data_IF_645632685808
#
_entry.id   IF_645632685808
#
_cell.length_a   1.000
_cell.length_b   1.000
_cell.length_c   1.000
_cell.angle_alpha   90.00
_cell.angle_beta   90.00
_cell.angle_gamma   90.00
#
_symmetry.space_group_name_H-M   'P 1'
#
loop_
_entity.id
_entity.type
_entity.pdbx_description
1 polymer ?
#
# COMPACT_ATOMS: atom_id res chain seq x y z
N UNK A 1 21.88 -11.06 -7.08
CA UNK A 1 21.68 -10.28 -5.73
C UNK A 1 20.98 -11.29 -4.85
N UNK A 2 21.24 -11.22 -3.62
CA UNK A 2 20.77 -11.89 -2.41
C UNK A 2 19.36 -11.30 -1.83
N UNK A 3 18.92 -11.94 -0.99
CA UNK A 3 17.44 -11.67 -0.65
C UNK A 3 17.98 -10.12 0.25
N UNK A 4 18.76 -10.14 1.21
CA UNK A 4 19.09 -9.17 2.06
C UNK A 4 19.59 -7.95 1.22
N UNK A 5 20.72 -8.76 -0.12
CA UNK A 5 20.80 -7.51 -0.53
C UNK A 5 19.97 -6.33 -1.38
N UNK A 6 18.61 -7.22 -1.49
CA UNK A 6 17.61 -6.67 -1.96
C UNK A 6 16.72 -5.73 -1.40
N UNK A 7 16.67 -5.84 -0.09
CA UNK A 7 16.14 -5.56 1.38
C UNK A 7 16.73 -4.39 1.48
N UNK A 8 18.18 -4.41 1.59
CA UNK A 8 19.06 -2.80 1.95
C UNK A 8 18.93 -2.26 1.07
N UNK A 9 18.66 -2.06 -0.30
CA UNK A 9 18.61 -1.17 -1.61
C UNK A 9 17.27 -0.84 -1.54
N UNK A 10 16.29 -1.87 -1.34
CA UNK A 10 14.81 -1.20 -0.80
C UNK A 10 15.02 0.00 0.22
N UNK A 11 15.03 -0.56 1.19
CA UNK A 11 15.78 0.76 2.67
C UNK A 11 16.28 1.84 2.00
N UNK A 12 17.07 1.42 1.31
CA UNK A 12 18.28 2.79 1.11
C UNK A 12 17.20 3.96 -0.20
N UNK A 13 16.07 3.00 -1.16
CA UNK A 13 15.20 3.57 -1.85
C UNK A 13 14.18 4.53 -0.95
N UNK A 14 13.66 3.87 -0.46
CA UNK A 14 12.49 4.16 0.66
C UNK A 14 13.19 5.06 1.81
N UNK A 15 14.22 5.43 2.45
CA UNK A 15 14.55 6.02 3.15
C UNK A 15 14.93 7.91 2.41
N UNK A 16 15.63 7.39 1.35
CA UNK A 16 15.85 8.93 0.38
C UNK A 16 14.66 9.08 0.11
N UNK A 17 13.31 8.92 -0.24
CA UNK A 17 12.03 8.90 -0.85
C UNK A 17 10.99 9.52 0.22
N UNK A 18 11.47 9.24 1.60
CA UNK A 18 10.50 9.29 2.82
C UNK A 18 10.25 11.00 2.65
N UNK A 19 11.42 11.52 2.70
CA UNK A 19 11.37 13.19 2.63
C UNK A 19 10.40 13.98 1.75
N UNK A 20 9.99 13.22 0.59
CA UNK A 20 9.13 13.88 -0.40
C UNK A 20 7.71 13.22 -0.61
N UNK A 21 7.93 11.74 0.52
CA UNK A 21 6.69 11.31 -0.09
C UNK A 21 5.11 11.50 0.14
N UNK A 22 4.84 12.31 1.32
CA UNK A 22 3.68 12.74 1.45
C UNK A 22 3.16 13.82 0.98
N UNK A 23 4.34 14.52 -0.30
CA UNK A 23 3.60 15.35 -1.14
C UNK A 23 2.99 15.34 -2.39
N UNK A 24 3.16 13.84 -2.31
CA UNK A 24 2.25 13.49 -3.53
C UNK A 24 0.75 12.91 -2.76
N UNK A 25 -0.37 13.62 -3.38
CA UNK A 25 -1.79 13.12 -2.44
C UNK A 25 -2.45 11.98 -2.61
N UNK A 26 -1.56 10.76 -3.37
CA UNK A 26 -2.23 9.75 -3.81
C UNK A 26 -1.37 8.76 -2.24
N UNK A 27 -0.67 9.15 -1.56
CA UNK A 27 -0.08 8.70 -0.16
C UNK A 27 -0.33 8.99 0.97
N UNK A 28 -0.86 10.36 0.80
CA UNK A 28 -0.61 10.83 2.44
C UNK A 28 -2.50 10.74 3.02
N UNK A 29 -3.82 10.32 1.99
CA UNK A 29 -4.75 10.04 2.31
C UNK A 29 -5.46 11.47 3.19
N UNK A 30 -4.60 12.56 2.81
CA UNK A 30 -4.75 13.89 3.91
C UNK A 30 -6.11 14.61 3.48
N UNK A 31 -7.11 14.85 1.97
CA UNK A 31 -7.73 15.65 1.74
C UNK A 31 -9.19 14.74 2.31
N UNK A 32 -10.01 15.40 3.17
CA UNK A 32 -11.04 14.97 3.94
C UNK A 32 -11.87 13.97 3.85
N UNK A 33 -12.39 13.96 2.63
CA UNK A 33 -12.91 13.42 1.56
C UNK A 33 -12.53 11.92 1.32
N UNK A 34 -11.40 12.03 1.14
CA UNK A 34 -10.87 10.35 0.21
C UNK A 34 -10.26 10.01 1.73
N UNK A 35 -10.32 10.88 2.90
CA UNK A 35 -9.96 9.93 4.63
C UNK A 35 -11.22 9.41 4.75
N UNK A 36 -12.28 10.04 4.88
CA UNK A 36 -13.79 9.37 5.37
C UNK A 36 -14.11 8.24 3.79
N UNK A 37 -13.34 8.35 2.79
CA UNK A 37 -13.91 7.31 2.12
C UNK A 37 -13.03 5.71 2.76
N UNK A 38 -11.97 6.37 3.09
CA UNK A 38 -10.60 5.36 3.57
C UNK A 38 -11.20 4.50 4.87
N UNK A 39 -11.77 6.05 5.65
CA UNK A 39 -12.49 5.25 6.90
C UNK A 39 -13.20 4.44 7.07
N UNK A 40 -14.30 4.54 6.03
CA UNK A 40 -15.46 3.91 6.21
C UNK A 40 -15.39 2.41 4.98
N UNK A 41 -14.44 2.40 3.86
CA UNK A 41 -13.65 0.86 3.97
C UNK A 41 -13.33 0.29 4.75
N UNK A 42 -12.30 0.74 5.72
CA UNK A 42 -11.57 0.16 6.87
C UNK A 42 -12.57 -0.15 7.59
N UNK A 43 -13.27 0.90 8.26
CA UNK A 43 -14.78 -0.17 8.99
C UNK A 43 -15.29 -1.30 8.43
N UNK A 44 -15.64 -1.35 7.03
CA UNK A 44 -16.71 -2.67 6.44
C UNK A 44 -14.98 -3.92 6.31
N UNK A 45 -14.21 -4.00 5.96
CA UNK A 45 -13.24 -4.78 6.05
C UNK A 45 -12.48 -4.96 7.15
N UNK A 46 -11.65 -4.45 8.23
CA UNK A 46 -11.78 -4.50 9.34
C UNK A 46 -12.68 -5.34 9.95
N UNK A 47 -12.13 -5.57 11.54
CA UNK A 47 -13.21 -6.95 12.67
C UNK A 47 -13.91 -5.53 13.46
N UNK A 48 -14.40 -5.60 14.37
CA UNK A 48 -14.84 -4.97 15.49
C UNK A 48 -13.46 -4.04 15.97
N UNK A 49 -13.66 -3.04 16.48
CA UNK A 49 -12.37 -2.22 17.29
C UNK A 49 -12.86 -3.16 19.13
N UNK A 50 -11.64 -3.31 19.56
CA UNK A 50 -10.07 -3.49 18.88
C UNK A 50 -9.76 -4.31 18.71
N UNK A 51 -9.05 -4.42 17.66
CA UNK A 51 -7.96 -5.71 16.90
C UNK A 51 -7.01 -4.81 16.96
N UNK A 52 -6.56 -6.30 17.20
CA UNK A 52 -4.49 -6.07 17.15
C UNK A 52 -4.34 -6.24 15.15
N UNK A 53 -3.86 -5.19 15.06
CA UNK A 53 -3.66 -5.33 13.74
C UNK A 53 -2.43 -4.82 13.30
N UNK A 54 -1.37 -5.59 12.45
CA UNK A 54 0.03 -5.76 11.65
C UNK A 54 -0.26 -4.80 10.41
N UNK A 55 0.24 -3.70 10.14
CA UNK A 55 0.23 -2.86 9.02
C UNK A 55 1.39 -2.79 8.62
N UNK A 56 1.48 -3.85 7.23
CA UNK A 56 2.92 -4.13 6.79
C UNK A 56 3.39 -2.66 5.55
N UNK A 57 4.56 -2.77 5.60
CA UNK A 57 5.21 -1.61 4.56
C UNK A 57 4.26 -0.79 5.26
N UNK A 58 4.30 -0.58 5.92
CA UNK A 58 3.35 1.35 6.89
C UNK A 58 3.71 2.37 6.51
N UNK A 59 5.11 2.65 5.92
CA UNK A 59 5.54 3.83 5.27
C UNK A 59 5.38 5.21 6.41
N UNK A 60 4.65 6.56 5.60
CA UNK A 60 4.45 7.65 6.81
C UNK A 60 3.34 7.28 7.42
N UNK A 61 2.68 5.92 7.71
CA UNK A 61 1.34 5.76 8.29
C UNK A 61 0.20 6.37 7.89
N UNK A 62 -0.43 6.09 6.82
CA UNK A 62 -1.18 6.37 6.13
C UNK A 62 -2.89 5.83 7.02
N UNK A 63 -2.22 4.30 6.46
CA UNK A 63 -2.85 3.26 7.16
C UNK A 63 -3.16 3.21 8.79
N UNK A 64 -1.88 3.13 8.97
CA UNK A 64 -1.88 3.01 10.85
C UNK A 64 -2.49 4.17 10.99
N UNK A 65 -2.37 5.19 10.78
CA UNK A 65 -3.32 6.65 11.38
C UNK A 65 -4.75 6.09 11.53
N UNK A 66 -5.28 5.60 10.02
CA UNK A 66 -6.48 5.56 10.25
C UNK A 66 -7.31 4.37 10.63
N UNK A 67 -6.20 3.24 11.05
CA UNK A 67 -7.14 1.92 12.12
C UNK A 67 -6.98 2.51 13.46
N UNK A 68 -5.98 3.16 14.05
CA UNK A 68 -5.95 4.25 14.85
C UNK A 68 -6.99 4.45 15.53
N UNK A 69 -7.12 5.70 14.39
CA UNK A 69 -8.38 6.65 14.69
C UNK A 69 -9.62 5.70 14.72
N UNK A 70 -9.91 4.47 14.01
CA UNK A 70 -10.88 3.45 14.28
C UNK A 70 -10.72 2.93 16.00
N UNK A 71 -9.97 2.65 16.77
CA UNK A 71 -9.89 2.31 18.16
C UNK A 71 -9.04 0.72 18.00
N UNK A 72 -8.28 0.47 16.94
CA UNK A 72 -7.66 -0.31 17.05
C UNK A 72 -6.12 -0.19 17.32
N UNK A 73 -5.37 -1.46 18.14
CA UNK A 73 -4.23 -1.62 18.32
C UNK A 73 -3.57 -1.65 17.18
N UNK A 74 -2.45 -0.91 16.52
CA UNK A 74 -1.62 -0.79 15.78
C UNK A 74 -0.47 -1.33 16.30
N UNK A 75 0.17 -2.20 14.86
CA UNK A 75 2.02 -2.53 15.03
C UNK A 75 1.98 -2.24 13.48
N UNK A 76 2.77 -0.85 13.04
CA UNK A 76 3.15 -0.82 12.43
C UNK A 76 5.25 -1.30 11.88
N UNK A 77 4.47 -1.92 10.13
CA UNK A 77 5.91 -2.60 10.14
C UNK A 77 6.68 -2.31 9.14
N UNK A 78 7.49 -1.38 8.72
CA UNK A 78 8.83 -1.26 7.82
C UNK A 78 9.86 -1.22 7.83
N UNK A 79 10.66 -1.60 6.56
CA UNK A 79 11.56 -1.51 6.53
C UNK A 79 12.90 -0.14 6.43
N UNK A 80 11.63 1.08 6.04
CA UNK A 80 12.60 2.24 6.08
C UNK A 80 12.62 2.71 7.33
N UNK A 81 13.70 3.35 7.84
CA UNK A 81 13.61 3.75 9.39
C UNK A 81 13.47 5.37 9.09
N UNK A 82 13.61 6.14 7.80
CA UNK A 82 12.80 7.21 7.33
C UNK A 82 11.43 7.86 6.98
N UNK A 83 11.06 6.43 6.91
CA UNK A 83 9.23 6.41 6.55
C UNK A 83 8.75 6.22 8.17
N UNK A 84 9.42 5.23 8.92
CA UNK A 84 9.10 4.92 10.47
C UNK A 84 9.38 6.52 11.07
N UNK A 85 10.02 7.05 11.15
CA UNK A 85 9.86 8.82 11.95
C UNK A 85 9.24 9.40 11.65
N UNK A 86 8.66 9.73 10.07
CA UNK A 86 7.16 10.62 9.92
C UNK A 86 6.50 9.69 10.35
N UNK A 87 5.79 8.59 10.74
CA UNK A 87 4.84 7.89 10.62
C UNK A 87 5.07 8.10 12.59
N UNK A 88 6.37 7.99 12.97
CA UNK A 88 5.96 8.10 15.33
C UNK A 88 6.17 9.82 15.20
N UNK A 89 6.19 10.60 14.05
CA UNK A 89 6.16 12.15 14.42
C UNK A 89 4.86 12.04 13.88
N UNK A 90 3.93 12.19 13.46
CA UNK A 90 2.44 11.91 12.89
C UNK A 90 1.30 11.39 14.50
N UNK A 91 1.42 9.93 14.49
CA UNK A 91 1.34 9.31 15.71
C UNK A 91 1.17 9.88 16.92
N UNK A 92 2.73 10.35 17.31
CA UNK A 92 2.56 11.63 18.63
C UNK A 92 1.36 12.78 18.26
N UNK A 93 2.04 13.48 17.41
CA UNK A 93 1.02 15.04 17.04
C UNK A 93 -0.44 14.40 17.04
N UNK A 94 -0.87 13.29 16.47
CA UNK A 94 -2.41 13.28 17.16
C UNK A 94 -2.55 12.44 18.13
N UNK A 95 -1.71 11.67 18.87
CA UNK A 95 -2.10 11.21 20.39
C UNK A 95 -2.34 9.79 20.05
N UNK A 96 -1.97 9.39 19.16
CA UNK A 96 -1.95 8.10 18.96
C UNK A 96 -1.16 6.86 19.19
N UNK A 97 -1.06 6.20 19.78
CA UNK A 97 0.12 4.47 20.37
C UNK A 97 0.25 4.03 19.36
N UNK A 98 1.27 3.82 18.85
CA UNK A 98 1.53 3.03 17.37
C UNK A 98 2.65 2.34 18.04
N UNK A 99 2.82 1.20 17.42
CA UNK A 99 3.97 -0.13 18.04
C UNK A 99 4.53 0.04 16.95
N UNK A 100 6.09 0.57 16.81
CA UNK A 100 6.68 0.82 15.59
C UNK A 100 7.78 -0.62 15.44
N UNK A 101 7.98 -1.06 14.62
CA UNK A 101 8.82 -2.21 14.59
C UNK A 101 9.58 -1.83 13.45
N UNK A 102 10.89 -1.71 12.98
CA UNK A 102 11.90 -1.97 11.48
C UNK A 102 12.19 -3.24 11.30
N UNK A 103 11.48 -3.70 9.92
CA UNK A 103 11.73 -4.69 9.74
C UNK A 103 11.62 -5.10 8.49
N UNK A 104 11.90 -6.34 7.21
CA UNK A 104 11.33 -7.02 6.33
C UNK A 104 10.21 -7.21 6.33
N UNK A 105 9.13 -7.16 5.53
CA UNK A 105 7.82 -7.84 5.12
C UNK A 105 7.89 -9.77 5.44
N UNK A 106 8.87 -9.96 5.37
CA UNK A 106 9.30 -11.87 5.39
C UNK A 106 9.52 -11.79 6.78
N UNK A 107 10.04 -11.00 7.60
CA UNK A 107 10.30 -11.00 9.30
C UNK A 107 9.25 -10.52 10.19
N UNK A 108 8.02 -10.78 10.20
CA UNK A 108 6.96 -9.85 10.96
C UNK A 108 7.35 -9.82 12.44
N UNK A 109 7.00 -9.26 13.29
CA UNK A 109 7.29 -9.42 14.70
C UNK A 109 6.43 -10.38 15.33
N UNK A 110 6.67 -10.84 16.29
CA UNK A 110 5.45 -11.99 16.94
C UNK A 110 4.51 -11.70 17.25
N UNK A 111 3.29 -12.30 16.64
CA UNK A 111 1.65 -12.79 16.76
C UNK A 111 1.65 -12.59 18.17
N UNK A 112 0.31 -12.96 18.34
CA UNK A 112 -0.85 -13.20 17.24
C UNK A 112 -1.43 -11.91 16.83
N UNK A 113 -1.68 -11.66 15.19
CA UNK A 113 -2.55 -10.35 15.05
C UNK A 113 -3.73 -10.94 14.49
N UNK A 114 -4.47 -9.91 14.57
CA UNK A 114 -6.56 -10.13 14.12
C UNK A 114 -6.56 -10.26 12.54
N UNK A 115 -5.34 -8.94 11.91
CA UNK A 115 -5.22 -8.40 10.84
C UNK A 115 -4.29 -8.35 10.29
N UNK A 116 -3.66 -9.01 9.01
CA UNK A 116 -2.67 -8.28 8.39
C UNK A 116 -3.03 -7.13 7.86
N UNK A 117 -2.86 -6.32 7.65
CA UNK A 117 -3.11 -4.70 6.23
C UNK A 117 -1.67 -4.54 5.59
N UNK A 118 -2.17 -4.79 4.27
CA UNK A 118 -0.80 -3.69 3.65
C UNK A 118 -1.37 -2.59 2.03
N UNK A 119 -0.80 -1.62 2.07
CA UNK A 119 -1.07 -0.87 0.89
C UNK A 119 -0.05 -0.45 -0.19
N UNK A 120 -0.28 -1.09 -1.18
CA UNK A 120 0.76 -1.30 -2.19
C UNK A 120 2.17 -2.09 -1.76
N UNK A 121 2.19 -3.16 -1.55
CA UNK A 121 3.65 -3.79 -0.61
C UNK A 121 3.26 -4.48 -1.56
N UNK A 122 2.74 -5.67 -1.92
CA UNK A 122 3.26 -6.88 -2.43
C UNK A 122 3.56 -6.81 -3.53
N UNK A 123 3.56 -5.94 -4.85
CA UNK A 123 4.51 -6.03 -5.66
C UNK A 123 5.95 -5.22 -5.88
N UNK A 124 6.01 -4.96 -4.47
CA UNK A 124 7.26 -4.36 -4.20
C UNK A 124 8.29 -5.53 -3.94
N UNK A 125 7.28 -6.99 -3.19
CA UNK A 125 8.76 -7.57 -2.37
C UNK A 125 9.30 -8.44 -3.28
N UNK A 126 10.57 -8.51 -2.87
CA UNK A 126 11.53 -9.44 -3.56
C UNK A 126 10.87 -10.68 -3.43
N UNK A 127 10.01 -11.49 -2.52
CA UNK A 127 9.97 -12.54 -2.25
C UNK A 127 8.84 -12.80 -1.95
N UNK A 128 7.50 -12.34 -2.46
CA UNK A 128 6.54 -12.89 -2.09
C UNK A 128 5.53 -14.12 -1.50
N UNK A 129 5.99 -15.04 -2.09
CA UNK A 129 5.54 -16.21 -1.45
C UNK A 129 6.02 -16.08 0.33
N UNK A 130 7.50 -16.30 0.67
CA UNK A 130 7.50 -16.28 1.47
C UNK A 130 7.25 -15.21 2.83
N UNK A 131 7.09 -13.93 2.05
CA UNK A 131 6.41 -12.46 2.88
C UNK A 131 4.92 -13.13 3.66
N UNK A 132 3.97 -13.37 2.43
CA UNK A 132 2.88 -13.81 2.64
C UNK A 132 2.66 -14.90 3.50
N UNK A 133 3.80 -16.24 3.24
CA UNK A 133 3.35 -17.24 4.40
C UNK A 133 4.29 -16.84 6.08
N UNK A 134 4.99 -15.69 6.10
CA UNK A 134 5.39 -15.25 7.20
C UNK A 134 4.23 -14.70 7.69
N UNK A 135 3.89 -13.39 7.15
CA UNK A 135 2.88 -12.82 7.51
C UNK A 135 1.63 -13.75 8.13
N UNK A 136 1.05 -14.93 7.14
CA UNK A 136 0.32 -15.96 7.68
C UNK A 136 0.52 -16.42 9.28
N UNK A 137 1.68 -16.80 9.48
CA UNK A 137 1.93 -17.32 10.16
C UNK A 137 2.13 -16.70 11.74
N UNK A 138 1.64 -15.35 11.86
CA UNK A 138 1.37 -14.61 13.32
C UNK A 138 0.12 -13.85 12.81
N UNK A 139 -0.77 -14.39 12.36
CA UNK A 139 -2.23 -14.31 12.03
C UNK A 139 -3.54 -15.45 11.66
N UNK A 140 -2.69 -16.50 12.87
CA UNK A 140 -3.67 -17.42 13.39
C UNK A 140 -4.93 -17.54 13.26
N UNK A 141 -6.14 -17.97 12.78
CA UNK A 141 -7.31 -17.51 12.56
C UNK A 141 -7.71 -15.83 12.39
N UNK A 142 -7.17 -15.01 11.81
CA UNK A 142 -7.31 -13.57 11.41
C UNK A 142 -6.97 -13.58 9.76
N UNK A 143 -7.19 -12.62 9.30
CA UNK A 143 -7.56 -12.28 8.04
C UNK A 143 -5.83 -10.84 7.17
N UNK A 144 -6.10 -11.88 6.36
CA UNK A 144 -5.12 -10.54 5.41
C UNK A 144 -6.52 -9.64 4.43
N UNK A 145 -5.64 -7.93 4.28
CA UNK A 145 -6.63 -6.61 4.09
C UNK A 145 -5.65 -6.06 3.08
N UNK A 146 -5.11 -6.63 2.07
CA UNK A 146 -4.81 -6.11 1.03
C UNK A 146 -5.37 -4.75 -0.11
N UNK A 147 -4.59 -3.23 0.31
CA UNK A 147 -5.14 -2.17 -0.33
C UNK A 147 -4.29 -2.33 -1.72
N UNK A 148 -4.15 -2.60 -3.19
CA UNK A 148 -3.57 -2.64 -4.16
C UNK A 148 -4.63 -2.03 -5.44
N UNK A 149 -3.43 -1.23 -6.46
CA UNK A 149 -3.60 -0.62 -7.71
C UNK A 149 -3.73 -1.79 -8.90
N UNK A 150 -3.83 -1.53 -9.85
CA UNK A 150 -3.75 -2.51 -11.28
C UNK A 150 -2.84 -1.32 -11.82
N UNK A 151 -1.68 -1.42 -11.47
CA UNK A 151 -0.73 -1.13 -11.69
C UNK A 151 -0.16 -1.90 -12.95
N UNK A 152 0.53 -1.30 -13.89
CA UNK A 152 1.31 -1.61 -15.03
C UNK A 152 -0.12 -2.74 -16.43
N UNK A 153 -1.33 -2.14 -16.02
CA UNK A 153 -2.10 -2.71 -17.25
C UNK A 153 -1.49 -2.05 -18.64
N UNK A 154 -1.29 -2.94 -19.54
CA UNK A 154 -0.80 -3.07 -21.02
C UNK A 154 -1.65 -2.86 -22.37
N UNK A 155 -2.31 -2.61 -21.67
CA UNK A 155 -3.90 -2.33 -22.58
C UNK A 155 -3.35 -1.22 -23.99
N UNK A 156 -4.21 -1.36 -25.24
CA UNK A 156 -3.84 -0.29 -26.35
C UNK A 156 -5.19 0.81 -25.46
N UNK A 157 -6.20 0.87 -25.37
CA UNK A 157 -7.08 1.62 -24.79
C UNK A 157 -6.10 2.47 -23.57
N UNK A 158 -5.39 1.76 -22.67
CA UNK A 158 -5.32 2.23 -21.65
C UNK A 158 -3.61 3.42 -21.84
N UNK A 159 -2.66 2.95 -22.92
CA UNK A 159 -1.92 3.29 -23.59
C UNK A 159 -2.17 4.83 -24.49
N UNK A 160 -3.37 4.85 -24.67
CA UNK A 160 -3.76 6.04 -25.52
C UNK A 160 -4.59 6.60 -24.39
N UNK A 161 -5.48 6.27 -23.59
CA UNK A 161 -5.47 7.23 -22.69
C UNK A 161 -4.46 7.78 -21.68
N UNK A 162 -3.48 7.06 -21.29
CA UNK A 162 -2.18 7.49 -20.64
C UNK A 162 -1.20 8.46 -21.77
N UNK A 163 -1.08 8.17 -23.01
CA UNK A 163 -0.73 9.41 -23.53
C UNK A 163 -1.31 10.66 -23.92
N UNK A 164 -2.54 10.57 -23.85
CA UNK A 164 -3.70 11.74 -23.99
C UNK A 164 -3.40 12.70 -22.43
N UNK A 165 -3.52 12.03 -21.61
CA UNK A 165 -3.41 12.77 -19.56
C UNK A 165 -2.21 13.38 -19.79
N UNK A 166 -0.73 12.47 -20.30
CA UNK A 166 0.45 13.17 -20.74
C UNK A 166 0.38 14.44 -21.14
N UNK A 167 -0.48 14.66 -22.64
CA UNK A 167 -0.17 15.66 -23.31
C UNK A 167 -1.14 16.65 -22.76
N UNK A 168 -2.57 16.71 -22.56
CA UNK A 168 -3.36 17.48 -21.47
C UNK A 168 -2.20 18.32 -20.23
N UNK A 169 -1.80 16.88 -19.57
CA UNK A 169 -0.42 17.55 -18.03
C UNK A 169 0.28 18.68 -18.97
N UNK A 170 0.50 18.43 -19.69
CA UNK A 170 1.70 19.31 -20.88
C UNK A 170 1.50 20.67 -20.88
N UNK A 171 0.19 20.35 -21.46
CA UNK A 171 -0.06 22.07 -22.35
C UNK A 171 -0.71 22.50 -21.13
N UNK A 172 -1.15 22.15 -19.94
CA UNK A 172 -1.77 22.95 -18.75
C UNK A 172 -0.22 22.91 -17.85
N UNK A 173 0.55 22.84 -17.93
CA UNK A 173 1.72 22.58 -17.01
C UNK A 173 1.61 22.05 -15.60
N UNK A 174 1.45 21.56 -15.75
CA UNK A 174 0.93 20.49 -14.62
C UNK A 174 1.70 19.86 -14.08
N UNK A 175 2.48 19.70 -12.73
CA UNK A 175 4.24 19.14 -13.01
C UNK A 175 3.89 17.12 -12.83
N UNK A 176 4.27 16.67 -12.99
CA UNK A 176 4.19 15.36 -13.39
C UNK A 176 4.53 14.54 -11.63
N UNK A 177 4.30 13.49 -11.27
CA UNK A 177 4.26 12.33 -10.55
C UNK A 177 6.14 12.57 -10.30
N UNK A 178 6.85 12.67 -9.24
CA UNK A 178 7.85 12.65 -8.94
C UNK A 178 8.03 11.04 -8.61
N UNK A 179 7.68 10.33 -8.74
CA UNK A 179 8.25 9.23 -8.01
C UNK A 179 9.55 8.59 -8.67
N UNK A 180 10.79 8.08 -7.55
CA UNK A 180 11.50 7.61 -8.31
C UNK A 180 11.80 6.40 -8.90
N UNK A 181 11.98 5.86 -9.98
CA UNK A 181 12.52 4.71 -10.58
C UNK A 181 13.06 3.61 -9.84
N UNK A 182 13.27 2.70 -9.85
CA UNK A 182 13.98 1.77 -9.18
C UNK A 182 14.93 1.60 -10.23
N UNK A 183 16.10 1.39 -9.80
CA UNK A 183 16.97 0.56 -10.62
C UNK A 183 16.70 -0.16 -10.89
N UNK A 184 17.20 -0.81 -12.47
CA UNK A 184 16.81 -1.93 -13.52
C UNK A 184 16.92 -3.47 -12.76
N UNK A 185 18.16 -3.32 -11.62
CA UNK A 185 18.60 -4.32 -11.23
C UNK A 185 18.06 -4.84 -10.22
N UNK A 186 17.33 -3.81 -9.44
CA UNK A 186 16.37 -3.76 -8.04
C UNK A 186 14.89 -3.95 -9.02
N UNK A 187 14.79 -3.79 -9.71
CA UNK A 187 13.58 -4.03 -10.56
C UNK A 187 13.21 -5.85 -11.03
N UNK A 188 14.24 -6.47 -11.38
CA UNK A 188 14.65 -7.44 -11.94
C UNK A 188 14.17 -8.07 -10.96
N UNK A 189 14.36 -7.95 -9.44
CA UNK A 189 14.47 -8.94 -8.50
C UNK A 189 12.97 -8.71 -7.62
N UNK A 190 12.27 -7.96 -7.96
CA UNK A 190 10.83 -7.70 -7.63
C UNK A 190 9.83 -8.38 -8.92
N UNK A 191 9.50 -9.61 -8.57
CA UNK A 191 8.76 -10.49 -9.57
C UNK A 191 7.26 -9.81 -10.15
N UNK A 192 6.92 -8.58 -9.01
CA UNK A 192 5.34 -8.43 -9.32
C UNK A 192 5.46 -7.18 -9.66
N UNK A 193 6.65 -6.12 -9.91
CA UNK A 193 6.62 -5.00 -10.45
C UNK A 193 6.51 -4.76 -11.51
N UNK A 194 6.78 -6.04 -12.55
CA UNK A 194 6.75 -5.76 -14.01
C UNK A 194 5.25 -5.91 -14.83
N UNK A 195 4.27 -6.01 -13.99
CA UNK A 195 2.92 -5.77 -14.22
C UNK A 195 1.93 -7.15 -13.75
N UNK A 196 1.91 -5.95 -12.15
CA UNK A 196 0.76 -7.33 -11.47
C UNK A 196 -0.57 -6.89 -11.59
N UNK A 197 -1.25 -8.25 -12.09
CA UNK A 197 -2.88 -8.28 -12.19
C UNK A 197 -3.31 -8.82 -10.67
N UNK A 198 -4.73 -8.29 -10.70
CA UNK A 198 -5.48 -8.47 -9.68
C UNK A 198 -5.79 -10.43 -9.42
N UNK A 199 -5.73 -11.19 -10.37
CA UNK A 199 -5.82 -12.38 -10.68
C UNK A 199 -4.44 -12.90 -9.86
N UNK A 200 -3.38 -12.31 -10.41
CA UNK A 200 -1.99 -12.80 -10.68
C UNK A 200 -1.42 -12.66 -8.24
N UNK A 201 -2.32 -11.72 -8.06
CA UNK A 201 -2.05 -11.28 -6.62
C UNK A 201 -3.43 -12.10 -5.96
N UNK A 202 -4.26 -12.50 -6.39
CA UNK A 202 -5.08 -13.51 -5.70
C UNK A 202 -4.20 -15.10 -5.96
N UNK A 203 -3.89 -15.40 -7.24
CA UNK A 203 -2.77 -16.64 -7.00
C UNK A 203 -2.28 -16.83 -6.16
N UNK A 204 -0.93 -15.39 -6.19
CA UNK A 204 0.34 -15.11 -4.71
C UNK A 204 -0.16 -15.45 -3.26
N UNK A 205 -1.60 -14.86 -2.93
CA UNK A 205 -2.42 -15.10 -1.91
C UNK A 205 -2.80 -16.36 -1.40
N UNK A 206 -3.33 -17.51 -2.27
CA UNK A 206 -3.47 -18.07 -2.42
C UNK A 206 -2.78 -19.10 -2.22
N UNK A 207 -1.69 -19.58 -2.69
CA UNK A 207 -0.35 -20.09 -3.01
C UNK A 207 -0.13 -20.20 -1.75
N UNK A 208 -0.09 -18.95 -1.04
CA UNK A 208 1.04 -18.96 0.39
C UNK A 208 -0.50 -19.32 1.47
N UNK A 209 -1.30 -19.92 1.42
CA UNK A 209 -1.86 -20.76 1.76
C UNK A 209 -3.88 -19.85 2.86
N UNK A 210 -3.66 -18.77 1.98
CA UNK A 210 -4.77 -17.51 2.63
C UNK A 210 -5.42 -18.18 1.48
N UNK A 211 -6.79 -18.27 2.58
CA UNK A 211 -8.09 -18.98 1.83
C UNK A 211 -9.28 -17.57 1.90
N UNK A 212 -10.39 -18.02 0.94
CA UNK A 212 -11.51 -17.63 1.23
C UNK A 212 -11.15 -16.02 0.15
N UNK A 213 -10.28 -16.09 -0.41
CA UNK A 213 -9.97 -14.69 -1.02
C UNK A 213 -11.21 -14.01 -1.77
N UNK A 214 -11.43 -12.79 -1.65
CA UNK A 214 -12.24 -11.55 -1.92
C UNK A 214 -11.45 -10.47 -2.72
N UNK A 215 -12.51 -10.37 -3.98
CA UNK A 215 -11.42 -8.64 -4.54
C UNK A 215 -12.90 -7.68 -4.45
N UNK A 216 -12.75 -6.60 -3.94
CA UNK A 216 -13.51 -5.89 -4.15
C UNK A 216 -13.03 -4.27 -4.55
N UNK A 217 -13.91 -3.67 -5.62
CA UNK A 217 -13.42 -2.44 -6.18
C UNK A 217 -13.55 -1.24 -5.10
N UNK A 218 -12.46 -0.25 -4.87
CA UNK A 218 -12.80 0.74 -4.06
C UNK A 218 -12.87 1.88 -4.78
N UNK A 219 -14.04 1.68 -5.20
CA UNK A 219 -14.72 3.10 -6.19
C UNK A 219 -15.03 4.03 -5.68
N UNK A 220 -15.65 4.35 -4.10
CA UNK A 220 -15.75 5.73 -2.97
C UNK A 220 -14.22 5.78 -2.88
N UNK A 221 -12.82 5.75 -2.88
CA UNK A 221 -11.76 5.57 -2.82
C UNK A 221 -11.27 6.32 -4.04
N UNK A 222 -11.37 5.87 -5.09
CA UNK A 222 -11.23 5.96 -6.49
C UNK A 222 -12.28 7.43 -6.99
N UNK A 223 -13.53 7.82 -6.12
CA UNK A 223 -14.35 8.38 -6.90
C UNK A 223 -13.15 10.13 -5.88
N UNK A 224 -12.96 10.15 -4.73
CA UNK A 224 -12.83 11.21 -3.76
C UNK A 224 -11.29 11.37 -4.04
N UNK A 225 -10.38 10.49 -4.69
CA UNK A 225 -8.93 10.85 -5.41
C UNK A 225 -9.69 11.94 -6.51
N UNK A 226 -10.33 11.61 -7.63
CA UNK A 226 -10.41 12.51 -8.68
C UNK A 226 -11.41 13.42 -8.46
N UNK A 227 -11.73 13.85 -7.45
CA UNK A 227 -11.95 14.72 -6.77
C UNK A 227 -11.09 16.08 -6.74
N UNK A 228 -9.59 15.33 -6.50
CA UNK A 228 -8.47 16.04 -6.04
C UNK A 228 -7.89 16.56 -7.61
N UNK A 229 -8.50 16.39 -8.49
CA UNK A 229 -7.40 15.73 -10.01
C UNK A 229 -8.65 17.25 -10.79
N UNK A 230 -7.61 18.33 -11.39
CA UNK A 230 -8.83 18.84 -12.32
C UNK A 230 -9.41 18.20 -12.96
N UNK A 231 -10.77 18.82 -13.14
CA UNK A 231 -11.81 18.32 -14.32
C UNK A 231 -11.42 17.87 -15.21
N UNK A 232 -10.57 18.48 -16.00
CA UNK A 232 -10.04 18.07 -17.60
C UNK A 232 -9.14 17.16 -17.48
N UNK A 233 -8.27 16.40 -16.41
CA UNK A 233 -7.71 15.32 -16.17
C UNK A 233 -8.03 13.94 -15.60
N UNK A 234 -9.60 14.39 -15.16
CA UNK A 234 -10.20 13.15 -14.50
C UNK A 234 -10.27 11.88 -15.71
N UNK A 235 -10.70 11.88 -16.60
CA UNK A 235 -10.75 11.14 -17.74
C UNK A 235 -9.75 9.95 -18.27
N UNK A 236 -8.43 10.95 -17.60
CA UNK A 236 -7.15 10.73 -18.34
C UNK A 236 -6.23 9.65 -16.78
N UNK A 237 -6.84 10.19 -15.82
CA UNK A 237 -6.17 10.04 -14.46
C UNK A 237 -7.04 8.56 -13.84
N UNK A 238 -6.25 8.08 -12.56
CA UNK A 238 -7.00 7.21 -11.94
C UNK A 238 -6.52 5.67 -12.03
N UNK A 239 -5.67 4.75 -11.29
CA UNK A 239 -5.64 3.66 -11.30
C UNK A 239 -6.72 2.95 -10.73
N UNK A 240 -7.14 1.78 -11.17
CA UNK A 240 -8.48 0.85 -10.31
C UNK A 240 -7.37 0.11 -9.20
N UNK A 241 -8.50 0.81 -7.68
CA UNK A 241 -8.33 0.36 -6.94
C UNK A 241 -8.84 -0.78 -6.29
N UNK A 242 -8.76 -2.02 -5.79
CA UNK A 242 -9.44 -2.83 -5.21
C UNK A 242 -8.92 -3.61 -3.50
N UNK A 243 -9.39 -3.90 -3.04
CA UNK A 243 -9.31 -4.70 -1.39
C UNK A 243 -9.60 -6.14 -1.81
N UNK A 244 -8.53 -7.01 -1.58
CA UNK A 244 -8.76 -7.91 -1.08
C UNK A 244 -8.30 -8.35 0.33
N UNK A 245 -9.49 -9.48 0.43
CA UNK A 245 -9.45 -9.99 2.22
C UNK A 245 -9.29 -11.44 1.78
N UNK A 246 -8.46 -12.08 2.71
CA UNK A 246 -8.49 -13.89 2.42
C UNK A 246 -8.42 -13.95 4.30
N UNK A 247 -8.61 -14.98 4.51
CA UNK A 247 -8.62 -15.57 6.17
C UNK A 247 -7.19 -16.56 6.29
N UNK A 248 -6.52 -16.38 7.05
CA UNK A 248 -5.54 -16.94 7.44
C UNK A 248 -6.09 -18.74 7.35
#
# INVERSE_FOLDING_TARGET
MSIDDAHRRLQQFWDADSRTYDATSSHSVADPVEAATWRALMARVLPEAPARILDVGAGTGAMSLLAASLGHRVTALDLSTGMLERLRAKAADRGYEIEIVEAPADRPPAGPFDVVMERHVLWTLPDPPKALAALRSVTPGGRLVSFEGMWGQSGLAHQARRRAGKLVRQALRVPGDHHRHYEPELLAQIPLASGTTAAGLLEAIEAAGWRNARLERMRDVEWARSLQERPVLRPFEGVPLFVIVADA
#
